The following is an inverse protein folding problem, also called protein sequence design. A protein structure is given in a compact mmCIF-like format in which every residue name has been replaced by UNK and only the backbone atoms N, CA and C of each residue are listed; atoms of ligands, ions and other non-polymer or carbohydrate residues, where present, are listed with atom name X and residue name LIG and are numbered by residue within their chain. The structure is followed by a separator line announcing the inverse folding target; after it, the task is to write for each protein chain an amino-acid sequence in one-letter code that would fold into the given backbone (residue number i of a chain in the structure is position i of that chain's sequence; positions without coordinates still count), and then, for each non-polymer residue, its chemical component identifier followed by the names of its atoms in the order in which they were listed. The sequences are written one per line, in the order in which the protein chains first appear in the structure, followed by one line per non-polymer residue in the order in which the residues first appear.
data_IF_524986534968
#
_entry.id   IF_524986534968
#
_cell.length_a   1.000
_cell.length_b   1.000
_cell.length_c   1.000
_cell.angle_alpha   90.00
_cell.angle_beta   90.00
_cell.angle_gamma   90.00
#
_symmetry.space_group_name_H-M   'P 1'
#
loop_
_entity.id
_entity.type
_entity.pdbx_description
1 polymer ?
#
# COMPACT_ATOMS: atom_id res chain seq x y z
N UNK A 1 19.96 -2.08 2.01
CA UNK A 1 18.78 -1.79 2.28
C UNK A 1 18.58 -2.73 3.41
N UNK A 2 17.74 -1.89 4.01
CA UNK A 2 17.12 -3.04 5.41
C UNK A 2 16.15 -3.98 4.72
N UNK A 3 15.91 -5.14 5.97
CA UNK A 3 14.98 -5.87 5.85
C UNK A 3 13.52 -5.57 5.51
N UNK A 4 13.49 -4.39 6.70
CA UNK A 4 12.02 -3.53 6.40
C UNK A 4 11.99 -3.10 4.94
N UNK A 5 13.01 -1.83 4.97
CA UNK A 5 12.64 -1.39 3.53
C UNK A 5 12.29 -2.07 2.67
N UNK A 6 12.87 -3.43 2.01
CA UNK A 6 12.71 -4.57 0.68
C UNK A 6 11.55 -4.82 1.11
N UNK A 7 10.99 -4.86 2.25
CA UNK A 7 9.97 -5.51 2.25
C UNK A 7 8.75 -4.38 1.81
N UNK A 8 8.70 -3.33 2.75
CA UNK A 8 8.13 -1.46 2.15
C UNK A 8 8.02 -2.08 0.64
N UNK A 9 9.31 -1.50 0.05
CA UNK A 9 9.44 -1.40 -1.45
C UNK A 9 8.66 -2.43 -2.73
N UNK A 10 8.79 -3.63 -1.91
CA UNK A 10 7.66 -4.74 -2.77
C UNK A 10 5.82 -4.38 -2.63
N UNK A 11 5.96 -4.64 -1.39
CA UNK A 11 4.39 -4.08 -1.08
C UNK A 11 4.25 -2.59 -1.78
N UNK A 12 4.72 -1.64 -1.42
CA UNK A 12 4.24 -0.49 -2.36
C UNK A 12 4.73 -0.63 -3.87
N UNK A 13 5.36 -1.33 -4.91
CA UNK A 13 5.32 -1.44 -6.32
C UNK A 13 4.17 -2.43 -6.41
N UNK A 14 3.64 -3.32 -5.88
CA UNK A 14 2.16 -4.17 -5.68
C UNK A 14 0.85 -3.07 -5.84
N UNK A 15 0.77 -1.73 -4.56
CA UNK A 15 0.14 -1.40 -4.25
C UNK A 15 -0.06 -0.01 -5.55
N UNK A 16 1.21 0.25 -5.91
CA UNK A 16 1.37 1.13 -7.48
C UNK A 16 1.17 0.18 -8.92
N UNK A 17 1.37 -0.76 -8.89
CA UNK A 17 1.10 -1.50 -9.74
C UNK A 17 -0.90 -0.92 -10.55
N UNK A 18 -1.14 -1.60 -11.76
CA UNK A 18 -2.17 -1.58 -12.26
C UNK A 18 -2.93 -2.27 -11.80
N UNK A 19 -4.51 -2.72 -12.10
CA UNK A 19 -5.37 -3.42 -11.41
C UNK A 19 -5.23 -5.14 -11.29
N UNK A 20 -4.69 -5.15 -12.82
CA UNK A 20 -4.58 -6.21 -13.24
C UNK A 20 -3.55 -7.05 -12.88
N UNK A 21 -2.25 -6.34 -12.46
CA UNK A 21 -1.22 -6.81 -11.55
C UNK A 21 -1.45 -7.01 -10.33
N UNK A 22 -2.30 -6.35 -9.56
CA UNK A 22 -2.93 -6.34 -8.39
C UNK A 22 -3.68 -7.77 -8.02
N UNK A 23 -4.48 -7.62 -9.07
CA UNK A 23 -5.37 -8.94 -9.36
C UNK A 23 -4.30 -10.28 -9.36
N UNK A 24 -3.50 -10.37 -9.68
CA UNK A 24 -2.51 -11.22 -10.42
C UNK A 24 -1.99 -11.89 -9.41
N UNK A 25 -1.12 -10.79 -8.46
CA UNK A 25 -0.47 -11.15 -7.01
C UNK A 25 -1.59 -11.84 -5.75
N UNK A 26 -2.96 -11.05 -6.02
CA UNK A 26 -4.51 -11.75 -5.38
C UNK A 26 -4.09 -13.43 -5.43
N UNK A 27 -4.45 -13.58 -6.63
CA UNK A 27 -4.64 -14.76 -7.31
C UNK A 27 -3.67 -15.79 -7.11
N UNK A 28 -2.02 -14.99 -6.94
CA UNK A 28 -1.09 -15.77 -6.45
C UNK A 28 -1.20 -16.97 -5.23
N UNK A 29 -1.88 -15.86 -3.90
CA UNK A 29 -1.97 -16.03 -2.11
C UNK A 29 -3.05 -16.94 -2.00
N UNK A 30 -3.61 -17.80 -3.23
CA UNK A 30 -4.79 -18.86 -2.87
C UNK A 30 -6.31 -18.30 -2.72
N UNK A 31 -5.87 -17.36 -1.69
CA UNK A 31 -7.58 -16.71 -1.28
C UNK A 31 -7.88 -15.16 -2.19
N UNK A 32 -8.05 -14.53 -3.13
CA UNK A 32 -7.94 -13.48 -3.86
C UNK A 32 -8.97 -12.76 -3.02
N UNK A 33 -8.29 -11.75 -1.58
CA UNK A 33 -8.77 -10.96 -0.91
C UNK A 33 -8.57 -9.97 -1.44
N UNK A 34 -9.01 -8.72 -1.03
CA UNK A 34 -8.69 -7.13 -1.83
C UNK A 34 -8.00 -6.65 -1.01
N UNK A 35 -8.31 -6.65 0.75
CA UNK A 35 -8.52 -6.40 1.86
C UNK A 35 -6.62 -6.85 2.07
N UNK A 36 -6.09 -7.57 1.04
CA UNK A 36 -4.28 -8.68 1.71
C UNK A 36 -3.31 -7.22 1.30
N UNK A 37 -4.16 -6.86 0.38
CA UNK A 37 -3.56 -5.61 -0.64
C UNK A 37 -3.31 -4.21 0.48
N UNK A 38 -4.46 -3.74 1.70
CA UNK A 38 -3.72 -3.24 2.58
C UNK A 38 -3.60 -3.85 3.69
N UNK A 39 -3.35 -4.86 4.00
CA UNK A 39 -3.19 -5.66 5.26
C UNK A 39 -1.75 -5.82 5.40
N UNK A 40 -1.06 -6.28 3.82
CA UNK A 40 0.33 -6.38 3.31
C UNK A 40 0.70 -4.81 3.99
N UNK A 41 0.40 -4.06 3.49
CA UNK A 41 0.70 -2.42 3.98
C UNK A 41 0.93 -2.06 5.39
N UNK A 42 -0.55 -2.47 5.94
CA UNK A 42 -0.97 -2.27 7.34
C UNK A 42 0.11 -2.30 8.56
N UNK A 43 0.76 -3.64 8.25
CA UNK A 43 1.74 -4.88 8.52
C UNK A 43 2.94 -3.54 8.82
N UNK A 44 3.39 -2.98 7.15
CA UNK A 44 4.77 -2.41 7.45
C UNK A 44 4.34 -1.07 7.98
N UNK A 45 3.22 -0.70 7.64
CA UNK A 45 3.29 0.62 8.55
C UNK A 45 3.16 0.95 9.74
N UNK A 46 2.54 -0.25 10.84
CA UNK A 46 2.60 0.19 11.83
C UNK A 46 4.16 0.06 12.41
N UNK A 47 5.08 -0.48 11.80
CA UNK A 47 6.48 -0.18 11.92
C UNK A 47 6.79 0.89 11.71
N UNK A 48 6.30 1.47 10.77
CA UNK A 48 6.91 3.18 10.32
C UNK A 48 7.25 3.93 11.71
N UNK A 49 6.11 4.63 12.63
CA UNK A 49 7.03 5.29 13.44
C UNK A 49 8.43 5.07 13.92
N UNK A 50 8.78 3.98 14.55
CA UNK A 50 9.71 3.00 15.16
C UNK A 50 11.17 3.30 14.31
N UNK A 51 10.89 3.43 13.05
CA UNK A 51 11.44 3.50 12.28
C UNK A 51 12.32 5.04 11.75
N UNK A 52 11.09 5.58 11.81
CA UNK A 52 11.75 7.35 11.80
C UNK A 52 12.27 7.56 12.38
N UNK A 53 12.03 7.13 13.62
CA UNK A 53 12.66 7.40 15.52
C UNK A 53 14.00 6.76 15.53
N UNK A 54 14.35 5.78 14.78
CA UNK A 54 15.57 5.41 14.39
C UNK A 54 16.30 5.77 12.92
N UNK A 55 15.65 7.15 12.11
CA UNK A 55 16.55 7.38 11.01
C UNK A 55 16.33 6.91 9.76
N UNK A 56 15.70 5.40 9.85
CA UNK A 56 15.68 4.75 8.64
C UNK A 56 14.68 5.30 7.38
N UNK A 57 13.48 5.80 8.13
CA UNK A 57 12.77 6.75 7.25
C UNK A 57 13.37 8.35 7.56
N UNK A 58 13.00 9.02 6.49
CA UNK A 58 13.11 10.51 6.71
C UNK A 58 11.28 10.60 6.60
N UNK A 59 11.45 12.13 7.42
CA UNK A 59 10.01 12.85 7.48
C UNK A 59 9.27 12.94 6.48
N UNK A 60 9.78 12.91 5.34
CA UNK A 60 8.80 13.21 4.28
C UNK A 60 8.68 11.71 3.31
N UNK A 61 9.38 10.98 3.61
CA UNK A 61 8.67 9.15 3.44
C UNK A 61 8.20 9.27 4.66
N UNK A 62 7.96 8.96 5.78
CA UNK A 62 6.58 8.58 6.56
C UNK A 62 5.67 9.71 6.56
N UNK A 63 5.77 10.85 6.03
CA UNK A 63 4.43 11.60 5.77
C UNK A 63 3.29 11.14 4.72
N UNK A 64 4.43 10.52 3.52
CA UNK A 64 3.76 9.83 2.61
C UNK A 64 3.33 8.28 2.65
N UNK A 65 3.72 8.16 3.92
CA UNK A 65 2.90 6.92 3.83
C UNK A 65 2.08 6.80 5.09
N UNK A 66 1.89 7.37 5.83
CA UNK A 66 0.64 8.64 6.25
C UNK A 66 -0.67 8.87 5.60
N UNK A 67 -0.06 9.70 4.44
CA UNK A 67 -1.10 9.79 3.50
C UNK A 67 -1.84 8.86 2.59
N UNK A 68 -0.99 7.47 2.54
CA UNK A 68 -1.32 6.45 1.82
C UNK A 68 -2.51 5.61 3.12
N UNK A 69 -1.95 5.38 4.38
CA UNK A 69 -2.80 5.42 5.18
C UNK A 69 -4.08 5.79 5.37
N UNK A 70 -3.93 7.25 5.58
CA UNK A 70 -5.03 7.31 5.50
C UNK A 70 -6.06 7.62 4.40
N UNK A 71 -6.00 7.18 3.11
CA UNK A 71 -6.81 6.54 2.04
C UNK A 71 -7.15 5.76 2.31
N UNK A 72 -6.71 4.37 2.85
CA UNK A 72 -6.79 3.35 3.27
C UNK A 72 -7.98 3.45 4.02
N UNK A 73 -7.49 4.22 5.38
CA UNK A 73 -8.50 4.55 6.84
C UNK A 73 -9.75 5.07 5.58
N UNK A 74 -9.99 5.80 5.15
CA UNK A 74 -11.38 6.23 4.14
C UNK A 74 -12.02 5.68 3.95
N UNK A 75 -11.82 4.59 3.04
CA UNK A 75 -12.47 3.15 2.62
C UNK A 75 -12.70 2.03 3.34
N UNK A 76 -11.67 2.17 4.10
CA UNK A 76 -12.26 1.16 5.57
C UNK A 76 -13.94 1.14 6.01
N UNK A 77 -14.13 -0.38 6.65
CA UNK A 77 -15.35 -0.10 7.13
C UNK A 77 -16.70 -0.26 5.50
N UNK A 78 -16.52 -0.26 4.52
CA UNK A 78 -17.13 -0.30 3.44
C UNK A 78 -16.49 -0.91 2.06
N UNK A 79 -17.62 -2.53 2.87
CA UNK A 79 -17.34 -3.63 1.89
C UNK A 79 -17.49 -3.52 0.45
N UNK A 80 -17.95 -2.79 -0.03
CA UNK A 80 -18.07 -2.22 -1.54
C UNK A 80 -16.40 -1.86 -2.61
N UNK A 81 -15.67 -1.25 -1.40
CA UNK A 81 -14.01 -1.38 -1.88
C UNK A 81 -13.21 -2.07 -1.89
N UNK A 82 -13.69 -3.17 -1.68
CA UNK A 82 -12.89 -4.81 -1.55
C UNK A 82 -13.11 -5.79 -2.04
N UNK A 83 -13.48 -5.42 -3.13
CA UNK A 83 -13.97 -6.31 -4.64
C UNK A 83 -13.08 -6.44 -5.40
N UNK A 84 -12.95 -7.15 -6.29
CA UNK A 84 -12.05 -7.73 -7.22
C UNK A 84 -12.24 -6.57 -8.82
N UNK A 85 -13.60 -6.08 -8.80
CA UNK A 85 -14.51 -4.63 -9.42
C UNK A 85 -13.40 -3.17 -8.81
N UNK A 86 -13.78 -3.17 -7.84
CA UNK A 86 -13.30 -2.10 -7.65
C UNK A 86 -12.15 -1.54 -7.58
N UNK A 87 -11.19 -2.53 -7.74
CA UNK A 87 -9.74 -1.80 -8.12
C UNK A 87 -9.85 -1.61 -9.78
N UNK A 88 -10.47 -1.75 -10.57
CA UNK A 88 -10.54 -1.60 -12.07
C UNK A 88 -11.71 -0.15 -11.78
N UNK A 89 -11.99 -0.46 -11.43
CA UNK A 89 -13.43 0.96 -11.61
C UNK A 89 -13.51 2.21 -10.74
N UNK A 90 -13.21 2.03 -9.11
CA UNK A 90 -13.43 3.10 -7.93
C UNK A 90 -12.48 3.42 -8.37
N UNK A 91 -12.54 5.20 -8.16
CA UNK A 91 -11.45 5.93 -7.84
C UNK A 91 -10.33 6.28 -6.22
N UNK A 92 -10.95 5.70 -5.90
CA UNK A 92 -10.09 5.35 -4.71
C UNK A 92 -9.16 4.75 -4.88
N UNK A 93 -9.65 3.82 -5.42
CA UNK A 93 -8.09 2.72 -5.94
C UNK A 93 -7.11 3.41 -7.00
N UNK A 94 -7.28 4.24 -7.27
CA UNK A 94 -6.75 4.69 -8.61
C UNK A 94 -6.33 5.60 -7.53
N UNK A 95 -6.36 6.06 -6.85
CA UNK A 95 -5.80 7.42 -5.35
C UNK A 95 -4.82 6.63 -5.01
N UNK A 96 -4.94 5.41 -3.95
CA UNK A 96 -4.58 4.91 -3.70
C UNK A 96 -2.95 4.27 -4.48
N UNK A 97 -3.00 3.91 -6.15
CA UNK A 97 -2.04 3.35 -6.51
C UNK A 97 -1.35 4.62 -7.14
N UNK A 98 -1.83 5.79 -6.96
CA UNK A 98 -0.85 7.49 -6.84
C UNK A 98 0.07 7.56 -6.08
N UNK A 99 -1.05 7.21 -4.87
CA UNK A 99 -0.32 7.70 -3.58
C UNK A 99 1.23 6.97 -3.22
N UNK A 100 0.48 5.33 -3.32
CA UNK A 100 1.62 4.29 -3.39
C UNK A 100 3.32 4.50 -4.49
N UNK A 101 2.61 5.16 -5.95
CA UNK A 101 3.63 5.35 -6.78
C UNK A 101 4.54 6.86 -6.20
N UNK A 102 3.86 7.55 -5.44
CA UNK A 102 4.68 9.14 -4.95
C UNK A 102 4.99 8.31 -3.77
N UNK A 103 5.65 7.56 -2.68
CA UNK A 103 5.86 6.79 -1.74
C UNK A 103 6.82 6.22 -2.39
N UNK A 104 7.28 5.29 -3.87
CA UNK A 104 7.72 4.27 -4.24
C UNK A 104 9.50 5.77 -4.77
N UNK A 105 8.54 6.60 -5.42
CA UNK A 105 9.54 7.34 -5.74
C UNK A 105 10.36 7.85 -4.98
N UNK A 106 10.39 7.89 -3.74
CA UNK A 106 11.07 8.76 -2.64
C UNK A 106 12.46 7.74 -1.65
N UNK A 107 12.46 6.80 -2.38
CA UNK A 107 12.96 5.36 -1.95
C UNK A 107 13.66 4.94 -2.73
N UNK A 108 13.76 5.63 -4.08
CA UNK A 108 14.77 5.27 -5.14
C UNK A 108 15.49 6.39 -5.27
#
# INVERSE_FOLDING_TARGET
MSKYINSLLEVLKILASSAQVQLRYLNGLGNPSVDELALDFDDLFLMAPSKLEVGELTSQQFKNLEDLNSMFDQISGVDRYWTASSLSEDREWEEIRKLASVCLRQFN
#
